data_IF_516590504215
#
_entry.id   IF_516590504215
#
_cell.length_a   1.000
_cell.length_b   1.000
_cell.length_c   1.000
_cell.angle_alpha   90.00
_cell.angle_beta   90.00
_cell.angle_gamma   90.00
#
_symmetry.space_group_name_H-M   'P 1'
#
loop_
_entity.id
_entity.type
_entity.pdbx_description
1 polymer ?
#
# COMPACT_ATOMS: atom_id res chain seq x y z
N UNK A 1 -10.49 22.37 32.34
CA UNK A 1 -11.66 21.60 32.14
C UNK A 1 -12.50 21.91 30.93
N UNK A 2 -12.36 20.91 29.72
CA UNK A 2 -13.00 20.73 29.01
C UNK A 2 -14.01 19.70 28.53
N UNK A 3 -15.06 19.29 28.99
CA UNK A 3 -15.65 18.12 28.35
C UNK A 3 -15.66 18.00 26.58
N UNK A 4 -15.37 16.65 26.74
CA UNK A 4 -15.98 15.97 25.48
C UNK A 4 -17.14 14.85 25.55
N UNK A 5 -18.15 15.82 24.74
CA UNK A 5 -18.97 14.66 24.36
C UNK A 5 -18.79 14.14 23.56
N UNK A 6 -19.15 12.75 23.75
CA UNK A 6 -19.38 11.38 23.06
C UNK A 6 -21.04 11.34 22.28
N UNK A 7 -20.64 11.74 21.14
CA UNK A 7 -21.69 11.20 19.82
C UNK A 7 -21.75 9.59 19.48
N UNK A 8 -22.86 9.06 20.04
CA UNK A 8 -23.32 7.92 20.12
C UNK A 8 -22.88 7.47 18.19
N UNK A 9 -21.99 6.90 17.20
CA UNK A 9 -22.81 6.24 16.22
C UNK A 9 -23.71 5.08 16.01
N UNK A 10 -24.61 5.31 15.68
CA UNK A 10 -25.65 4.84 14.95
C UNK A 10 -25.35 3.28 14.19
N UNK A 11 -25.14 1.79 15.18
CA UNK A 11 -25.03 0.52 14.07
C UNK A 11 -26.33 0.48 13.24
N UNK A 12 -26.41 0.60 11.67
CA UNK A 12 -26.39 0.13 10.84
C UNK A 12 -26.15 -1.29 10.18
N UNK A 13 -26.88 -2.09 10.41
CA UNK A 13 -26.64 -3.55 10.04
C UNK A 13 -27.06 -3.55 8.34
N UNK A 14 -26.92 -2.99 7.20
CA UNK A 14 -27.37 -3.43 6.08
C UNK A 14 -26.54 -5.03 5.58
N UNK A 15 -27.87 -5.95 5.56
CA UNK A 15 -27.13 -7.15 4.90
C UNK A 15 -28.05 -6.92 3.27
N UNK A 16 -26.42 -7.75 2.69
CA UNK A 16 -26.70 -7.97 1.36
C UNK A 16 -26.26 -7.28 -0.18
N UNK A 17 -25.58 -7.93 -0.44
CA UNK A 17 -24.77 -7.73 -1.89
C UNK A 17 -23.35 -7.94 -2.08
N UNK A 18 -22.55 -8.87 -3.11
CA UNK A 18 -21.52 -9.29 -3.13
C UNK A 18 -20.12 -8.03 -2.67
N UNK A 19 -19.86 -7.24 -1.57
CA UNK A 19 -19.03 -6.66 -1.19
C UNK A 19 -17.90 -6.83 -1.57
N UNK A 20 -17.32 -6.16 -2.43
CA UNK A 20 -15.64 -6.14 -2.19
C UNK A 20 -15.18 -5.58 -0.73
N UNK A 21 -14.93 -6.52 -0.30
CA UNK A 21 -14.49 -6.08 1.28
C UNK A 21 -13.50 -4.68 1.66
N UNK A 22 -14.56 -3.92 2.05
CA UNK A 22 -13.68 -2.14 2.82
C UNK A 22 -12.99 -2.52 3.34
N UNK A 23 -11.44 -2.56 2.74
CA UNK A 23 -9.98 -2.79 3.15
C UNK A 23 -10.16 -2.01 3.88
N UNK A 24 -9.70 -2.24 5.14
CA UNK A 24 -9.49 -1.42 6.85
C UNK A 24 -8.50 -0.28 6.38
N UNK A 25 -8.07 0.60 6.74
CA UNK A 25 -7.07 1.14 6.48
C UNK A 25 -6.04 1.20 7.55
N UNK A 26 -4.92 1.34 6.75
CA UNK A 26 -3.47 1.32 7.33
C UNK A 26 -3.24 1.95 8.61
N UNK A 27 -3.40 1.70 9.92
CA UNK A 27 -2.88 2.20 10.96
C UNK A 27 -1.38 2.32 11.46
N UNK A 28 -1.02 1.32 11.22
CA UNK A 28 0.23 1.27 11.69
C UNK A 28 1.17 0.76 10.79
N UNK A 29 2.15 1.81 10.04
CA UNK A 29 3.47 1.24 9.26
C UNK A 29 5.11 0.96 10.20
N UNK A 30 5.13 -1.08 10.40
CA UNK A 30 5.95 -0.84 11.08
C UNK A 30 7.90 -0.70 9.63
N UNK A 31 8.65 -0.09 10.25
CA UNK A 31 9.57 0.18 9.38
C UNK A 31 11.34 -0.94 9.42
N UNK A 32 11.53 -1.53 8.80
CA UNK A 32 12.58 -2.56 9.15
C UNK A 32 13.89 -2.43 8.27
N UNK A 33 15.00 -1.61 9.03
CA UNK A 33 15.88 -1.61 7.84
C UNK A 33 16.62 -3.16 7.67
N UNK A 34 16.93 -3.50 6.79
CA UNK A 34 17.62 -5.25 6.37
C UNK A 34 18.95 -4.85 5.60
N UNK A 35 20.31 -5.15 6.69
CA UNK A 35 21.27 -5.53 6.63
C UNK A 35 21.63 -4.56 5.44
N UNK A 36 21.44 -3.25 5.25
CA UNK A 36 21.94 -2.33 4.39
C UNK A 36 23.74 -2.39 4.59
N UNK A 37 24.44 -2.65 5.59
CA UNK A 37 25.95 -3.04 5.40
C UNK A 37 26.07 -4.33 6.41
N UNK A 38 26.88 -5.28 5.59
CA UNK A 38 27.46 -6.28 5.88
C UNK A 38 28.94 -5.85 6.81
N UNK A 39 28.89 -5.78 7.87
CA UNK A 39 30.38 -5.79 8.84
C UNK A 39 31.63 -6.55 7.93
N UNK A 40 31.28 -8.00 8.24
CA UNK A 40 32.46 -9.12 7.27
C UNK A 40 32.77 -8.97 5.94
N UNK A 41 31.74 -8.64 5.05
CA UNK A 41 32.00 -8.17 3.55
C UNK A 41 32.40 -7.02 2.92
N UNK A 42 31.94 -6.29 3.97
CA UNK A 42 32.05 -4.86 3.00
C UNK A 42 30.79 -4.68 1.90
N UNK A 43 29.77 -5.58 1.66
CA UNK A 43 28.99 -5.62 0.98
C UNK A 43 27.62 -5.95 1.37
N UNK A 44 26.35 -5.55 1.25
CA UNK A 44 24.96 -5.44 1.15
C UNK A 44 24.77 -7.15 1.62
N UNK A 45 23.97 -7.13 1.99
CA UNK A 45 23.31 -8.82 1.72
C UNK A 45 22.01 -8.47 1.00
N UNK A 46 22.07 -9.71 0.14
CA UNK A 46 20.52 -9.83 -0.64
C UNK A 46 19.47 -10.34 0.12
N UNK A 47 18.72 -9.33 0.51
CA UNK A 47 16.66 -10.07 1.32
C UNK A 47 16.46 -11.48 -0.01
N UNK A 48 16.38 -12.34 0.66
CA UNK A 48 15.72 -13.54 0.59
C UNK A 48 14.38 -13.68 1.02
N UNK A 49 13.51 -14.80 0.49
CA UNK A 49 11.94 -14.89 1.07
C UNK A 49 12.10 -15.37 2.30
N UNK A 50 13.20 -16.13 2.85
CA UNK A 50 13.51 -17.10 3.99
C UNK A 50 13.27 -15.64 5.15
N UNK A 51 14.24 -14.61 4.74
CA UNK A 51 14.14 -13.21 5.74
C UNK A 51 12.96 -12.78 6.20
N UNK A 52 12.21 -12.37 4.69
CA UNK A 52 11.00 -11.74 4.72
C UNK A 52 10.12 -12.29 5.40
N UNK A 53 9.98 -14.17 5.69
CA UNK A 53 9.10 -14.71 6.22
C UNK A 53 9.34 -14.53 7.83
N UNK A 54 10.74 -15.02 8.12
CA UNK A 54 11.46 -14.58 9.70
C UNK A 54 11.16 -13.23 10.10
N UNK A 55 10.77 -12.15 9.51
CA UNK A 55 10.37 -10.83 10.13
C UNK A 55 9.29 -10.54 10.61
N UNK A 56 8.71 -11.65 9.31
CA UNK A 56 6.53 -11.30 9.50
C UNK A 56 6.43 -12.39 10.67
N UNK A 57 7.51 -13.53 10.97
CA UNK A 57 6.70 -14.12 12.34
C UNK A 57 7.51 -13.10 13.70
N UNK A 58 8.84 -12.91 13.54
CA UNK A 58 9.15 -11.93 14.78
C UNK A 58 7.97 -10.57 15.07
N UNK A 59 7.58 -10.36 13.75
CA UNK A 59 6.71 -8.59 13.97
C UNK A 59 5.17 -9.37 14.27
N UNK A 60 4.64 -10.17 13.99
CA UNK A 60 3.02 -10.14 13.53
C UNK A 60 2.91 -11.72 14.31
N UNK A 61 3.83 -12.36 14.71
CA UNK A 61 3.38 -13.54 15.64
C UNK A 61 4.37 -13.71 16.78
N UNK A 62 5.57 -13.03 17.00
CA UNK A 62 6.62 -13.01 18.21
C UNK A 62 6.06 -12.07 18.98
N UNK A 63 6.35 -11.06 18.79
CA UNK A 63 6.23 -9.65 19.60
C UNK A 63 5.04 -8.72 19.50
N UNK A 64 3.96 -9.58 18.24
CA UNK A 64 2.20 -8.47 18.33
C UNK A 64 2.51 -7.49 17.59
N UNK A 65 3.54 -6.45 16.86
CA UNK A 65 3.76 -5.54 17.04
C UNK A 65 3.09 -5.06 16.07
N UNK A 66 2.51 -6.11 14.90
CA UNK A 66 1.65 -5.89 13.32
C UNK A 66 0.50 -6.52 14.03
N UNK A 67 -0.88 -5.87 13.71
CA UNK A 67 -1.88 -6.66 13.31
C UNK A 67 -2.52 -6.79 12.09
N UNK A 68 -3.11 -7.33 11.37
CA UNK A 68 -3.52 -8.06 10.23
C UNK A 68 -4.43 -6.47 9.66
N UNK A 69 -3.61 -6.03 8.24
CA UNK A 69 -4.05 -5.23 8.09
C UNK A 69 -3.10 -3.74 8.19
N UNK A 70 -2.07 -3.94 9.10
CA UNK A 70 -0.60 -3.04 9.04
C UNK A 70 0.10 -3.78 8.26
N UNK A 71 1.20 -2.68 7.72
CA UNK A 71 1.81 -2.78 7.07
C UNK A 71 3.33 -3.08 7.32
N UNK A 72 3.85 -4.09 6.98
CA UNK A 72 5.47 -4.20 6.75
C UNK A 72 6.19 -3.38 5.89
N UNK A 73 7.02 -2.44 5.76
CA UNK A 73 8.02 -1.57 5.18
C UNK A 73 9.23 -2.18 5.15
N UNK A 74 10.05 -2.86 4.52
CA UNK A 74 11.57 -3.60 4.20
C UNK A 74 12.21 -2.43 3.37
N UNK A 75 13.20 -1.48 3.94
CA UNK A 75 14.02 -0.92 3.36
C UNK A 75 15.50 -1.95 2.98
N UNK A 76 15.52 -2.68 2.03
CA UNK A 76 16.85 -3.56 1.60
C UNK A 76 17.95 -2.00 1.02
N UNK A 77 19.20 -2.59 0.46
CA UNK A 77 20.14 -1.69 -0.26
C UNK A 77 19.70 -2.24 -2.06
N UNK A 78 18.96 -2.89 -2.53
CA UNK A 78 19.14 -3.46 -3.86
C UNK A 78 17.31 -3.46 -4.21
N UNK A 79 17.02 -3.53 -5.15
CA UNK A 79 15.48 -3.67 -5.29
C UNK A 79 15.17 -5.26 -5.71
N UNK A 80 13.89 -5.12 -5.22
CA UNK A 80 13.16 -6.64 -5.25
C UNK A 80 13.36 -7.20 -6.38
N UNK A 81 13.78 -8.56 -6.86
CA UNK A 81 13.65 -9.14 -7.90
C UNK A 81 11.99 -9.96 -7.56
N UNK A 82 11.99 -10.47 -9.25
CA UNK A 82 10.29 -11.17 -9.15
C UNK A 82 10.04 -12.45 -8.25
N UNK A 83 11.03 -13.14 -7.58
CA UNK A 83 11.02 -13.75 -6.71
C UNK A 83 10.35 -13.81 -5.26
N UNK A 84 10.55 -12.36 -4.70
CA UNK A 84 10.47 -11.47 -3.86
C UNK A 84 8.88 -10.84 -3.81
N UNK A 85 8.54 -10.18 -5.40
CA UNK A 85 7.43 -9.67 -5.60
C UNK A 85 6.45 -10.72 -5.60
N UNK A 86 6.86 -11.64 -6.20
CA UNK A 86 5.77 -12.86 -6.47
C UNK A 86 5.47 -13.60 -4.59
N UNK A 87 6.85 -13.48 -3.74
CA UNK A 87 6.66 -14.16 -2.82
C UNK A 87 5.60 -12.91 -1.61
N UNK A 88 5.99 -11.90 -1.75
CA UNK A 88 4.94 -10.46 -1.34
C UNK A 88 3.47 -10.93 -2.06
N UNK A 89 3.09 -10.68 -3.03
CA UNK A 89 1.93 -11.11 -3.43
C UNK A 89 1.40 -12.75 -2.95
N UNK A 90 2.05 -13.56 -3.03
CA UNK A 90 1.98 -15.01 -2.27
C UNK A 90 0.87 -14.76 -0.75
N UNK A 91 1.92 -13.84 0.32
CA UNK A 91 1.43 -13.66 1.53
C UNK A 91 0.11 -12.31 1.80
N UNK A 92 -0.10 -11.59 0.91
CA UNK A 92 -0.97 -10.90 0.79
C UNK A 92 -2.12 -12.04 0.06
N UNK A 93 -1.78 -12.67 -0.62
CA UNK A 93 -3.56 -13.62 -1.42
C UNK A 93 -3.57 -14.55 -0.46
N UNK A 94 -2.87 -14.61 0.79
CA UNK A 94 -2.96 -16.39 1.55
C UNK A 94 -2.97 -15.69 3.34
N UNK A 95 -2.25 -14.94 3.81
CA UNK A 95 -2.47 -14.07 5.29
C UNK A 95 -2.73 -12.96 5.37
N UNK A 96 -3.18 -11.94 4.07
CA UNK A 96 -3.51 -10.82 3.98
C UNK A 96 -3.16 -9.74 4.76
N UNK A 97 -1.17 -10.03 4.85
CA UNK A 97 -0.41 -9.06 5.19
C UNK A 97 0.73 -8.17 4.27
N UNK A 98 0.49 -7.49 4.71
CA UNK A 98 0.93 -6.05 3.73
C UNK A 98 2.49 -6.14 3.91
N UNK A 99 3.51 -6.34 2.98
CA UNK A 99 4.46 -6.81 2.93
C UNK A 99 5.21 -5.60 1.75
N UNK A 100 5.93 -4.64 1.95
CA UNK A 100 6.31 -3.76 0.78
C UNK A 100 7.70 -3.57 1.32
N UNK A 101 8.56 -3.73 -0.55
CA UNK A 101 10.05 -3.28 0.06
C UNK A 101 10.23 -2.02 -0.50
N UNK A 102 11.71 -1.18 -0.57
CA UNK A 102 11.67 -0.30 -0.81
C UNK A 102 13.27 -0.40 -1.30
N UNK A 103 13.89 0.02 -1.69
CA UNK A 103 15.15 0.26 -2.11
C UNK A 103 16.13 1.11 -1.55
N UNK A 104 17.23 1.09 -0.90
CA UNK A 104 17.49 2.66 0.06
C UNK A 104 18.02 3.54 -1.44
N UNK A 105 18.22 2.97 -2.63
CA UNK A 105 18.35 4.24 -3.94
C UNK A 105 17.36 4.88 -3.87
N UNK A 106 15.81 4.41 -3.93
CA UNK A 106 15.04 5.15 -4.30
C UNK A 106 14.23 6.00 -3.46
N UNK A 107 14.96 6.11 -1.86
CA UNK A 107 15.03 7.19 -0.80
C UNK A 107 15.86 7.91 -0.66
N UNK A 108 16.77 8.66 -1.58
CA UNK A 108 17.98 9.28 -1.83
C UNK A 108 16.59 10.66 -2.33
N UNK A 109 15.47 11.08 -2.83
CA UNK A 109 14.92 12.04 -3.01
C UNK A 109 13.52 11.66 -2.40
N UNK A 110 12.36 12.33 -2.36
CA UNK A 110 11.06 11.97 -2.22
C UNK A 110 10.81 12.50 -3.68
N UNK A 111 10.55 11.27 -4.29
CA UNK A 111 9.39 10.74 -5.31
C UNK A 111 8.08 11.38 -5.29
N UNK A 112 7.94 11.67 -4.39
CA UNK A 112 6.07 12.11 -4.45
C UNK A 112 6.15 14.08 -4.87
N UNK A 113 7.41 14.32 -4.51
CA UNK A 113 7.39 15.89 -4.54
C UNK A 113 8.55 16.32 -6.54
N UNK A 114 8.44 15.01 -6.76
CA UNK A 114 8.78 15.34 -7.95
C UNK A 114 8.18 15.99 -9.24
N UNK A 115 8.58 16.54 -9.80
CA UNK A 115 7.98 17.54 -11.04
C UNK A 115 6.87 16.17 -12.28
N UNK A 116 7.62 15.10 -12.34
CA UNK A 116 7.23 14.56 -13.18
C UNK A 116 6.24 13.63 -12.43
N UNK A 117 5.76 13.78 -11.46
CA UNK A 117 4.83 12.63 -10.55
C UNK A 117 4.02 13.28 -10.41
N UNK A 118 2.32 12.94 -10.89
CA UNK A 118 1.31 13.68 -10.47
C UNK A 118 0.53 13.24 -9.54
N UNK A 119 -0.04 14.04 -8.79
CA UNK A 119 -0.46 13.80 -7.29
C UNK A 119 -1.58 12.51 -7.77
N UNK A 120 -1.04 11.88 -6.61
CA UNK A 120 -1.99 10.23 -6.47
C UNK A 120 -2.83 10.90 -5.14
N UNK A 121 -4.13 9.79 -5.35
CA UNK A 121 -4.55 10.59 -4.28
C UNK A 121 -5.51 8.93 -4.17
N UNK A 122 -5.55 8.28 -2.70
CA UNK A 122 -6.54 6.48 -2.72
C UNK A 122 -7.73 7.15 -2.63
N UNK A 123 -9.09 6.81 -3.25
CA UNK A 123 -10.15 6.87 -3.07
C UNK A 123 -10.63 6.63 -1.45
N UNK A 124 -11.41 7.21 -0.64
CA UNK A 124 -12.28 6.82 0.49
C UNK A 124 -13.15 6.15 -0.49
N UNK A 125 -14.09 5.09 0.30
CA UNK A 125 -15.19 4.06 0.27
C UNK A 125 -16.43 5.05 -0.47
N UNK A 126 -16.90 6.27 -0.09
CA UNK A 126 -17.89 7.16 -0.25
C UNK A 126 -17.31 7.50 -1.87
N UNK A 127 -16.19 8.15 -2.31
CA UNK A 127 -15.44 8.49 -3.57
C UNK A 127 -15.31 7.31 -4.12
N UNK A 128 -15.34 6.32 -4.12
CA UNK A 128 -15.18 4.95 -4.90
C UNK A 128 -16.75 4.62 -5.02
N UNK A 129 -17.76 4.95 -4.25
CA UNK A 129 -18.86 4.46 -5.02
C UNK A 129 -19.56 5.93 -6.09
N UNK A 130 -19.20 7.15 -5.70
CA UNK A 130 -19.57 8.17 -6.07
C UNK A 130 -18.77 7.80 -7.72
N UNK A 131 -17.54 7.45 -7.79
CA UNK A 131 -17.01 7.41 -9.09
C UNK A 131 -17.15 6.40 -9.67
N UNK A 132 -17.82 4.91 -9.48
CA UNK A 132 -18.75 4.18 -10.15
C UNK A 132 -19.83 4.13 -10.59
N UNK A 133 -20.60 4.60 -9.75
CA UNK A 133 -21.46 5.57 -10.60
C UNK A 133 -21.33 6.77 -11.51
N UNK A 134 -20.93 7.68 -11.53
CA UNK A 134 -20.17 8.81 -11.93
C UNK A 134 -19.83 8.02 -13.53
N UNK A 135 -19.30 7.22 -13.29
CA UNK A 135 -18.66 6.64 -15.01
C UNK A 135 -19.00 5.11 -15.19
N UNK A 136 -20.23 4.82 -14.62
CA UNK A 136 -21.32 3.85 -14.80
C UNK A 136 -20.28 1.98 -14.63
N UNK A 137 -19.34 1.77 -14.25
CA UNK A 137 -18.67 1.09 -13.63
C UNK A 137 -18.94 -0.11 -13.08
N UNK A 138 -19.45 -1.17 -14.24
CA UNK A 138 -19.92 -2.54 -14.00
C UNK A 138 -18.99 -3.22 -12.89
N UNK A 139 -18.41 -3.29 -13.47
CA UNK A 139 -16.45 -4.55 -13.31
C UNK A 139 -15.14 -3.55 -12.66
N UNK A 140 -14.60 -3.93 -12.32
CA UNK A 140 -13.17 -3.33 -11.59
C UNK A 140 -12.59 -3.68 -12.94
N UNK A 141 -12.75 -4.40 -13.49
CA UNK A 141 -12.14 -5.23 -14.77
C UNK A 141 -12.04 -3.79 -16.07
N UNK A 142 -13.24 -2.93 -16.04
CA UNK A 142 -13.29 -2.19 -16.71
C UNK A 142 -12.28 -0.95 -16.46
N UNK A 143 -11.26 -1.05 -15.07
CA UNK A 143 -10.61 0.44 -15.11
C UNK A 143 -9.05 0.02 -15.07
N UNK A 144 -8.09 0.82 -15.76
CA UNK A 144 -6.62 0.66 -15.65
C UNK A 144 -5.89 -0.04 -14.66
N UNK A 145 -5.32 -0.55 -14.59
CA UNK A 145 -4.49 -1.26 -13.23
C UNK A 145 -3.19 -0.50 -12.67
N UNK A 146 -2.75 -0.64 -12.12
CA UNK A 146 -1.50 -0.05 -11.70
C UNK A 146 -0.91 -1.29 -10.49
N UNK A 147 0.37 -1.16 -11.04
CA UNK A 147 0.90 -2.18 -10.07
C UNK A 147 1.30 -1.59 -8.63
N UNK A 148 0.99 -2.74 -7.99
CA UNK A 148 1.36 -2.49 -6.51
C UNK A 148 2.47 -2.07 -5.68
N UNK A 149 3.73 -2.83 -6.98
CA UNK A 149 5.42 -2.61 -6.79
C UNK A 149 5.22 -1.51 -7.65
N UNK A 150 4.85 -0.64 -7.78
CA UNK A 150 4.85 0.73 -8.53
C UNK A 150 5.53 1.84 -7.58
N UNK A 151 6.32 2.38 -7.82
CA UNK A 151 6.82 3.36 -6.74
C UNK A 151 6.24 4.37 -6.09
N UNK A 152 5.59 4.42 -6.97
CA UNK A 152 4.64 5.75 -6.20
C UNK A 152 3.23 4.76 -5.43
N UNK A 153 2.80 4.29 -6.16
CA UNK A 153 2.14 3.22 -4.88
C UNK A 153 2.24 2.59 -3.82
N UNK A 154 3.56 2.13 -4.08
CA UNK A 154 4.61 1.82 -2.78
C UNK A 154 4.84 2.29 -2.41
N UNK A 155 4.46 3.73 -1.66
CA UNK A 155 5.20 5.00 -1.07
C UNK A 155 4.06 4.95 -0.54
N UNK A 156 3.18 5.63 -1.54
CA UNK A 156 1.27 6.02 -0.71
C UNK A 156 1.04 4.66 0.29
N UNK A 157 1.15 3.56 0.06
CA UNK A 157 0.80 2.57 0.84
C UNK A 157 -0.36 1.93 0.28
N UNK A 158 -0.84 1.82 -1.22
CA UNK A 158 -1.24 0.99 -1.76
C UNK A 158 -1.95 -0.06 -1.65
N UNK A 159 -3.02 -0.51 -1.28
CA UNK A 159 -3.49 -2.00 -1.22
C UNK A 159 -3.99 -2.63 -2.26
N UNK A 160 -4.13 -3.27 -2.87
CA UNK A 160 -4.76 -4.11 -4.27
C UNK A 160 -6.11 -4.47 -3.64
N UNK A 161 -6.93 -3.90 -4.99
CA UNK A 161 -8.08 -3.69 -4.18
C UNK A 161 -8.73 -2.18 -5.06
N UNK A 162 -7.90 -1.36 -4.25
CA UNK A 162 -7.90 0.53 -3.80
C UNK A 162 -7.68 0.70 -5.23
N UNK A 163 -8.70 2.03 -5.71
CA UNK A 163 -8.28 3.04 -6.71
C UNK A 163 -7.63 4.16 -6.03
N UNK A 164 -7.01 4.52 -7.12
CA UNK A 164 -6.02 5.88 -6.85
C UNK A 164 -6.46 6.65 -7.88
N UNK A 165 -6.47 8.08 -7.31
CA UNK A 165 -7.15 8.89 -8.65
C UNK A 165 -5.85 9.48 -8.68
N UNK A 166 -4.89 9.72 -10.02
CA UNK A 166 -3.69 10.22 -10.70
C UNK A 166 -4.87 11.63 -11.35
N UNK A 167 -3.72 13.07 -10.67
CA UNK A 167 -4.66 14.39 -11.63
C UNK A 167 -3.03 14.46 -12.63
N UNK A 168 -3.35 14.35 -13.94
CA UNK A 168 -2.24 13.83 -14.97
C UNK A 168 -2.55 15.54 -15.37
N UNK A 169 -1.37 15.96 -16.16
CA UNK A 169 -1.53 17.36 -16.78
C UNK A 169 -2.08 16.76 -18.13
N UNK A 170 -2.70 17.97 -18.77
CA UNK A 170 -3.78 17.53 -20.16
C UNK A 170 -3.30 18.54 -21.29
N UNK A 171 -2.95 18.62 -22.36
CA UNK A 171 -3.25 19.49 -22.94
C UNK A 171 -4.27 20.45 -23.18
N UNK A 172 -6.12 19.76 -22.87
CA UNK A 172 -7.12 20.55 -23.79
C UNK A 172 -7.60 21.21 -22.19
N UNK A 173 -7.07 19.85 -21.14
CA UNK A 173 -7.99 21.00 -19.84
C UNK A 173 -7.19 20.99 -18.47
N UNK A 174 -5.69 21.56 -19.05
CA UNK A 174 -4.71 21.84 -17.71
C UNK A 174 -4.35 20.36 -16.93
N UNK A 175 -5.61 19.67 -16.36
CA UNK A 175 -5.28 19.08 -15.60
C UNK A 175 -6.63 17.90 -15.96
N UNK A 176 -5.99 16.71 -15.68
CA UNK A 176 -7.56 15.57 -15.81
C UNK A 176 -7.04 14.82 -14.98
N UNK A 177 -8.25 13.95 -14.28
CA UNK A 177 -8.02 12.95 -13.18
C UNK A 177 -8.33 11.29 -14.48
N UNK A 178 -7.45 10.62 -13.84
CA UNK A 178 -7.03 9.46 -14.26
C UNK A 178 -7.45 8.32 -13.32
N UNK A 179 -8.03 7.05 -12.88
CA UNK A 179 -8.33 6.31 -12.30
C UNK A 179 -7.61 4.60 -12.89
#
# INVERSE_FOLDING_TARGET
RIENDNENENKEEVTGGNGVNALKPINTVYVRFYELFNRQNKRPSKLTTSNIDDMIDDVYFINEYLKPHDRLLIISHDDPHDTLLSHMKMLWETKHILVSNISMKRLQFNILNHSFVPKHTILSKTKYNEFRHKYNIVSDRNIPEISRFDAVASLIGMKPGQICEILRPSKTAIQAPYY
#
